data_IF_394485642908
#
_entry.id   IF_394485642908
#
_cell.length_a   1.000
_cell.length_b   1.000
_cell.length_c   1.000
_cell.angle_alpha   90.00
_cell.angle_beta   90.00
_cell.angle_gamma   90.00
#
_symmetry.space_group_name_H-M   'P 1'
#
loop_
_entity.id
_entity.type
_entity.pdbx_description
1 polymer ?
#
# COMPACT_ATOMS: atom_id res chain seq x y z
N UNK A 1 -53.99 23.49 -11.76
CA UNK A 1 -54.48 22.27 -10.88
C UNK A 1 -53.18 22.33 -10.00
N UNK A 2 -53.34 22.83 -9.05
CA UNK A 2 -53.89 22.91 -7.23
C UNK A 2 -54.12 21.29 -6.84
N UNK A 3 -53.91 21.36 -5.58
CA UNK A 3 -53.31 20.23 -5.30
C UNK A 3 -54.73 19.84 -3.88
N UNK A 4 -54.61 18.86 -3.88
CA UNK A 4 -54.21 18.60 -2.00
C UNK A 4 -53.22 17.66 -1.24
N UNK A 5 -52.38 18.15 -0.29
CA UNK A 5 -52.87 18.72 0.80
C UNK A 5 -53.36 18.03 1.90
N UNK A 6 -52.29 17.68 2.90
CA UNK A 6 -52.95 17.01 4.61
C UNK A 6 -52.77 15.30 4.53
N UNK A 7 -51.69 15.21 5.50
CA UNK A 7 -52.16 14.77 6.43
C UNK A 7 -51.09 14.61 7.86
N UNK A 8 -51.11 15.37 8.93
CA UNK A 8 -50.40 16.05 9.99
C UNK A 8 -50.23 14.49 10.90
N UNK A 9 -48.88 15.21 11.41
CA UNK A 9 -48.82 14.25 12.88
C UNK A 9 -49.41 13.75 13.83
N UNK A 10 -48.93 12.80 14.74
CA UNK A 10 -48.81 13.02 16.41
C UNK A 10 -47.75 13.28 16.90
N UNK A 11 -47.43 13.95 17.87
CA UNK A 11 -46.03 14.49 19.02
C UNK A 11 -46.40 13.38 20.03
N UNK A 12 -45.27 12.60 20.71
CA UNK A 12 -45.42 11.95 22.29
C UNK A 12 -44.27 12.88 22.52
N UNK A 13 -44.16 14.21 23.42
CA UNK A 13 -43.33 14.69 24.61
C UNK A 13 -43.86 13.94 25.64
N UNK A 14 -42.69 13.76 26.61
CA UNK A 14 -42.68 13.85 27.68
C UNK A 14 -42.23 12.57 28.49
N UNK A 15 -41.35 12.02 29.85
CA UNK A 15 -41.00 13.76 30.61
C UNK A 15 -39.87 12.65 31.58
N UNK A 16 -39.03 13.89 31.85
CA UNK A 16 -38.10 13.77 33.17
C UNK A 16 -38.71 13.16 34.44
N UNK A 17 -37.18 12.71 35.35
CA UNK A 17 -36.28 13.39 35.68
C UNK A 17 -35.53 12.50 36.20
N UNK A 18 -34.50 12.24 36.99
CA UNK A 18 -32.92 13.27 37.29
C UNK A 18 -32.01 12.77 37.31
N UNK A 19 -30.64 12.95 36.92
CA UNK A 19 -29.48 13.73 38.12
C UNK A 19 -29.00 12.24 39.08
N UNK A 20 -27.84 12.52 38.76
CA UNK A 20 -26.66 13.23 39.43
C UNK A 20 -25.34 12.59 38.70
N UNK A 21 -24.35 13.38 37.99
CA UNK A 21 -23.13 14.47 38.19
C UNK A 21 -21.89 13.28 38.69
N UNK A 22 -20.96 13.56 37.58
CA UNK A 22 -20.10 14.20 37.48
C UNK A 22 -18.65 13.32 38.07
N UNK A 23 -17.34 13.61 37.28
CA UNK A 23 -16.82 14.27 36.71
C UNK A 23 -15.45 14.10 35.99
N UNK A 24 -14.99 14.55 34.80
CA UNK A 24 -13.73 13.65 34.18
C UNK A 24 -12.31 14.01 35.02
N UNK A 25 -11.53 13.12 33.94
CA UNK A 25 -9.54 13.42 34.31
C UNK A 25 -9.20 12.33 34.24
N UNK A 26 -8.34 12.18 33.28
CA UNK A 26 -7.04 11.79 33.22
C UNK A 26 -6.14 12.85 33.43
N UNK A 27 -4.75 12.48 34.14
CA UNK A 27 -3.76 11.68 33.47
C UNK A 27 -3.30 10.83 34.68
N UNK A 28 -2.54 9.84 33.84
CA UNK A 28 -0.93 9.38 34.44
C UNK A 28 -0.76 10.04 36.34
N UNK A 29 -0.02 8.49 37.47
CA UNK A 29 1.57 8.87 36.99
C UNK A 29 1.78 6.79 37.87
N UNK A 30 3.19 6.26 37.65
CA UNK A 30 3.63 5.72 38.17
C UNK A 30 3.10 5.07 39.69
N UNK A 31 3.61 3.94 40.15
CA UNK A 31 3.81 3.75 41.55
C UNK A 31 3.27 2.06 41.61
N UNK A 32 4.37 1.20 41.60
CA UNK A 32 4.94 -0.20 41.97
C UNK A 32 4.24 0.01 43.28
N UNK A 33 2.97 -1.58 43.87
CA UNK A 33 3.43 -2.02 45.08
C UNK A 33 3.69 -3.78 44.30
N UNK A 34 4.52 -4.41 45.22
CA UNK A 34 5.06 -4.43 46.75
C UNK A 34 4.20 -5.19 47.46
N UNK A 35 4.63 -6.62 47.47
CA UNK A 35 4.03 -7.51 47.42
C UNK A 35 3.88 -7.43 49.36
N UNK A 36 2.36 -7.41 49.77
CA UNK A 36 2.04 -7.11 50.74
C UNK A 36 1.06 -8.19 51.21
N UNK A 37 1.10 -9.70 51.59
CA UNK A 37 -0.14 -10.51 52.55
C UNK A 37 -0.23 -9.56 53.74
N UNK A 38 -1.64 -9.73 54.22
CA UNK A 38 -2.21 -10.02 55.64
C UNK A 38 -3.19 -11.25 55.56
N UNK A 39 -2.66 -12.31 56.93
CA UNK A 39 -3.67 -13.34 56.71
C UNK A 39 -4.80 -12.87 58.15
N UNK A 40 -5.71 -13.56 58.04
CA UNK A 40 -7.07 -13.49 59.24
C UNK A 40 -8.21 -12.60 58.45
N UNK A 41 -9.47 -12.96 58.39
CA UNK A 41 -9.66 -14.09 59.38
C UNK A 41 -11.48 -14.22 59.19
N UNK A 42 -12.16 -15.50 60.01
CA UNK A 42 -13.40 -14.97 60.48
C UNK A 42 -14.63 -16.22 58.96
N UNK A 43 -15.22 -16.63 59.43
CA UNK A 43 -16.16 -17.45 59.07
C UNK A 43 -17.39 -16.52 59.13
N UNK A 44 -17.94 -15.93 58.19
CA UNK A 44 -19.12 -15.26 57.55
C UNK A 44 -20.49 -15.80 56.72
N UNK A 45 -21.49 -16.11 56.76
CA UNK A 45 -22.47 -15.99 55.81
C UNK A 45 -22.34 -15.41 54.38
N UNK A 46 -21.33 -15.32 53.64
CA UNK A 46 -21.10 -14.26 52.62
C UNK A 46 -20.70 -14.66 51.43
N UNK A 47 -20.48 -16.17 50.70
CA UNK A 47 -20.14 -16.97 50.17
C UNK A 47 -20.17 -16.79 48.09
N UNK A 48 -21.20 -15.98 47.96
CA UNK A 48 -21.50 -16.29 46.83
C UNK A 48 -20.77 -14.62 46.48
N UNK A 49 -20.55 -13.69 47.18
CA UNK A 49 -20.01 -12.46 47.03
C UNK A 49 -18.33 -12.30 46.97
N UNK A 50 -17.92 -12.98 47.69
CA UNK A 50 -16.79 -13.38 48.21
C UNK A 50 -16.38 -14.38 46.56
N UNK A 51 -16.66 -15.52 46.44
CA UNK A 51 -16.23 -16.14 45.28
C UNK A 51 -16.37 -15.53 43.79
N UNK A 52 -17.35 -14.27 43.44
CA UNK A 52 -17.79 -13.61 42.49
C UNK A 52 -16.38 -12.62 42.41
N UNK A 53 -15.86 -12.11 43.58
CA UNK A 53 -15.06 -11.04 43.49
C UNK A 53 -13.06 -11.57 43.11
N UNK A 54 -13.31 -13.04 43.94
CA UNK A 54 -12.22 -13.98 42.89
C UNK A 54 -12.43 -14.35 42.26
N UNK A 55 -13.32 -14.72 41.50
CA UNK A 55 -13.30 -15.26 39.81
C UNK A 55 -12.79 -14.02 39.46
N UNK A 56 -13.48 -12.55 39.47
CA UNK A 56 -13.11 -11.49 38.68
C UNK A 56 -11.83 -10.95 38.18
N UNK A 57 -11.18 -11.26 39.74
CA UNK A 57 -9.86 -11.22 40.56
C UNK A 57 -8.72 -12.11 39.60
N UNK A 58 -8.92 -13.64 39.46
CA UNK A 58 -8.50 -14.39 39.06
C UNK A 58 -8.92 -14.27 37.27
N UNK A 59 -9.63 -13.85 36.86
CA UNK A 59 -10.03 -14.02 35.37
C UNK A 59 -9.11 -12.47 34.94
N UNK A 60 -9.13 -11.51 35.82
CA UNK A 60 -8.40 -9.89 35.50
C UNK A 60 -7.04 -10.38 35.11
N UNK A 61 -6.18 -11.55 36.50
CA UNK A 61 -4.71 -12.17 36.72
C UNK A 61 -4.35 -12.73 35.61
N UNK A 62 -5.23 -13.31 34.83
CA UNK A 62 -4.98 -14.22 33.78
C UNK A 62 -5.26 -13.94 32.55
N UNK A 63 -6.12 -12.92 32.08
CA UNK A 63 -5.74 -12.03 31.19
C UNK A 63 -4.78 -10.92 31.03
N UNK A 64 -4.36 -10.34 31.69
CA UNK A 64 -3.13 -9.74 32.66
C UNK A 64 -1.80 -10.59 32.05
N UNK A 65 -1.92 -12.00 32.41
CA UNK A 65 -0.86 -12.88 32.57
C UNK A 65 -0.99 -13.14 30.56
N UNK A 66 -2.04 -13.30 30.16
CA UNK A 66 -1.60 -13.73 28.54
C UNK A 66 -1.45 -12.33 27.56
N UNK A 67 -1.73 -11.13 28.28
CA UNK A 67 -1.48 -10.00 27.80
C UNK A 67 0.15 -9.73 27.88
N UNK A 68 0.51 -10.09 28.99
CA UNK A 68 2.24 -9.72 29.25
C UNK A 68 2.72 -10.80 28.52
N UNK A 69 2.67 -12.20 28.15
CA UNK A 69 3.14 -13.20 27.32
C UNK A 69 2.79 -13.22 25.91
N UNK A 70 1.58 -12.48 25.55
CA UNK A 70 1.36 -12.32 23.64
C UNK A 70 1.75 -11.33 23.13
N UNK A 71 2.19 -10.29 23.69
CA UNK A 71 2.48 -8.65 23.16
C UNK A 71 3.64 -8.86 22.70
N UNK A 72 4.45 -9.50 22.82
CA UNK A 72 6.11 -9.46 21.69
C UNK A 72 5.62 -10.45 20.06
N UNK A 73 4.93 -11.56 20.54
CA UNK A 73 4.53 -12.61 20.13
C UNK A 73 3.71 -11.69 18.32
N UNK A 74 2.90 -10.98 18.68
CA UNK A 74 1.59 -10.04 17.87
C UNK A 74 2.77 -9.17 17.94
N UNK A 75 3.55 -8.16 18.02
CA UNK A 75 4.57 -7.20 17.29
C UNK A 75 5.29 -7.58 16.45
N UNK A 76 5.84 -9.07 16.98
CA UNK A 76 6.76 -9.21 15.85
C UNK A 76 5.61 -10.35 14.68
N UNK A 77 4.60 -10.09 14.57
CA UNK A 77 3.52 -11.12 14.01
C UNK A 77 3.01 -9.95 12.48
N UNK A 78 3.08 -8.41 13.43
CA UNK A 78 2.53 -7.24 12.82
C UNK A 78 4.25 -7.01 11.70
N UNK A 79 5.25 -7.02 12.27
CA UNK A 79 6.46 -6.60 11.45
C UNK A 79 6.95 -7.45 10.25
N UNK A 80 6.41 -8.95 10.36
CA UNK A 80 6.72 -9.80 9.76
C UNK A 80 5.86 -9.31 8.51
N UNK A 81 4.58 -9.00 9.13
CA UNK A 81 3.35 -8.63 8.08
C UNK A 81 3.58 -8.02 7.05
N UNK A 82 4.22 -6.72 7.51
CA UNK A 82 4.77 -5.42 6.89
C UNK A 82 5.85 -5.60 6.05
N UNK A 83 6.77 -6.24 6.47
CA UNK A 83 8.01 -7.05 5.74
C UNK A 83 7.98 -7.60 5.01
N UNK A 84 6.69 -8.35 4.60
CA UNK A 84 6.08 -9.55 3.27
C UNK A 84 5.41 -8.65 2.59
N UNK A 85 4.58 -7.26 2.54
CA UNK A 85 4.52 -6.61 1.63
C UNK A 85 5.54 -5.94 0.94
N UNK A 86 6.20 -5.07 1.92
CA UNK A 86 7.54 -4.72 1.17
C UNK A 86 8.39 -5.82 0.43
N UNK A 87 8.37 -6.70 0.61
CA UNK A 87 8.92 -7.75 -0.01
C UNK A 87 8.06 -7.61 -1.63
N UNK A 88 6.88 -8.19 -1.26
CA UNK A 88 5.95 -8.21 -2.93
C UNK A 88 6.02 -7.04 -3.62
N UNK A 89 5.88 -5.79 -2.94
CA UNK A 89 6.48 -4.45 -3.85
C UNK A 89 7.67 -4.55 -4.57
N UNK A 90 8.78 -4.63 -3.94
CA UNK A 90 10.12 -4.53 -4.51
C UNK A 90 10.11 -6.13 -5.97
N UNK A 91 9.31 -7.47 -5.53
CA UNK A 91 9.23 -7.92 -6.29
C UNK A 91 8.24 -7.45 -7.64
N UNK A 92 7.32 -7.02 -7.52
CA UNK A 92 6.56 -6.24 -8.45
C UNK A 92 7.03 -5.74 -9.11
N UNK A 93 7.72 -3.96 -9.02
CA UNK A 93 8.39 -3.04 -9.19
C UNK A 93 9.11 -3.68 -10.67
N UNK A 94 10.41 -4.93 -9.84
CA UNK A 94 11.47 -5.43 -9.81
C UNK A 94 10.91 -5.98 -11.55
N UNK A 95 9.53 -6.84 -11.60
CA UNK A 95 8.96 -7.33 -12.56
C UNK A 95 8.42 -6.26 -13.90
N UNK A 96 7.82 -5.41 -13.14
CA UNK A 96 7.66 -4.74 -13.68
C UNK A 96 8.31 -3.55 -14.77
N UNK A 97 9.53 -3.39 -14.36
CA UNK A 97 10.39 -2.78 -14.99
C UNK A 97 11.41 -3.68 -16.38
N UNK A 98 11.72 -4.53 -15.86
CA UNK A 98 11.75 -5.92 -16.59
C UNK A 98 10.90 -6.70 -17.95
N UNK A 99 9.71 -6.12 -17.61
CA UNK A 99 8.33 -6.22 -18.66
C UNK A 99 8.44 -5.34 -19.83
N UNK A 100 8.36 -4.23 -18.96
CA UNK A 100 8.51 -2.78 -19.56
C UNK A 100 10.08 -2.76 -20.58
N UNK A 101 11.24 -3.52 -20.21
CA UNK A 101 12.26 -2.95 -20.36
C UNK A 101 12.58 -4.39 -21.58
N UNK A 102 11.76 -5.55 -21.47
CA UNK A 102 11.42 -6.51 -22.80
C UNK A 102 10.40 -5.66 -24.08
N UNK A 103 9.43 -5.31 -23.61
CA UNK A 103 8.23 -4.86 -24.35
C UNK A 103 8.86 -3.30 -25.21
N UNK A 104 9.79 -2.23 -24.69
CA UNK A 104 10.63 -1.50 -25.68
C UNK A 104 11.79 -2.41 -26.21
N UNK A 105 11.95 -3.04 -25.93
CA UNK A 105 13.24 -4.25 -27.18
C UNK A 105 12.43 -4.68 -28.16
N UNK A 106 11.03 -5.05 -28.00
CA UNK A 106 10.23 -6.06 -28.98
C UNK A 106 10.14 -4.66 -29.96
N UNK A 107 9.84 -3.40 -29.45
CA UNK A 107 9.29 -2.10 -30.10
C UNK A 107 10.43 -0.91 -30.87
N UNK A 108 11.53 -1.69 -30.06
CA UNK A 108 12.83 -1.12 -30.85
C UNK A 108 12.96 -1.93 -31.95
N UNK A 109 12.78 -3.14 -32.28
CA UNK A 109 13.53 -4.23 -32.84
C UNK A 109 12.34 -4.41 -33.88
N UNK A 110 11.20 -3.52 -33.83
CA UNK A 110 10.10 -3.14 -35.04
C UNK A 110 10.52 -1.76 -35.54
N UNK A 111 10.94 -0.81 -34.80
CA UNK A 111 11.09 0.55 -35.33
C UNK A 111 12.09 0.62 -35.87
N UNK A 112 13.12 0.24 -35.38
CA UNK A 112 14.79 0.34 -36.09
C UNK A 112 14.76 -0.16 -37.61
N UNK A 113 14.31 -1.55 -37.91
CA UNK A 113 14.52 -1.27 -39.30
C UNK A 113 13.40 -1.15 -40.10
N UNK A 114 11.89 -0.79 -39.27
CA UNK A 114 11.26 0.00 -40.49
C UNK A 114 12.09 1.68 -40.62
N UNK A 115 12.55 1.79 -39.78
CA UNK A 115 13.16 3.32 -40.37
C UNK A 115 14.72 2.88 -41.85
N UNK A 116 15.13 1.61 -40.97
CA UNK A 116 16.54 1.33 -41.86
C UNK A 116 16.20 1.23 -43.52
N UNK A 117 15.12 0.31 -43.57
CA UNK A 117 14.40 0.07 -44.85
C UNK A 117 13.81 1.76 -45.34
N UNK A 118 13.86 2.03 -44.98
CA UNK A 118 13.05 3.73 -45.93
C UNK A 118 12.18 4.48 -45.65
N UNK A 119 11.40 3.71 -45.28
CA UNK A 119 9.96 4.75 -44.76
C UNK A 119 8.73 4.68 -46.29
N UNK A 120 7.92 4.35 -46.61
CA UNK A 120 7.04 3.68 -45.86
C UNK A 120 7.15 2.45 -46.49
N UNK A 121 7.32 2.01 -47.43
CA UNK A 121 7.72 0.64 -47.79
C UNK A 121 8.19 -0.96 -47.75
N UNK A 122 8.37 -0.52 -45.71
CA UNK A 122 8.42 -1.54 -45.10
C UNK A 122 7.37 -1.72 -44.27
N UNK A 123 6.98 -2.72 -43.35
CA UNK A 123 5.83 -2.87 -42.62
C UNK A 123 6.33 -2.21 -41.14
N UNK A 124 5.38 -1.14 -40.88
CA UNK A 124 4.87 -0.45 -40.21
C UNK A 124 5.20 -0.86 -38.95
N UNK A 125 5.59 -0.42 -37.34
CA UNK A 125 5.40 -0.41 -36.15
C UNK A 125 4.20 -0.85 -35.99
N UNK A 126 3.78 -1.98 -34.46
CA UNK A 126 2.11 -2.21 -34.18
C UNK A 126 1.82 -1.36 -33.49
N UNK A 127 0.88 -0.39 -34.12
CA UNK A 127 -0.10 0.44 -33.27
C UNK A 127 -0.47 -0.13 -31.76
N UNK A 128 -0.52 -1.65 -31.83
CA UNK A 128 -1.42 -2.13 -30.57
C UNK A 128 -0.56 -2.52 -29.45
N UNK A 129 0.86 -2.42 -30.14
CA UNK A 129 2.28 -2.78 -29.49
C UNK A 129 2.76 -1.47 -28.22
N UNK A 130 2.75 -0.27 -29.51
CA UNK A 130 2.95 0.95 -28.80
C UNK A 130 2.38 1.70 -27.38
N UNK A 131 0.55 1.14 -28.09
CA UNK A 131 -0.06 1.40 -27.06
C UNK A 131 -0.48 0.57 -25.74
N UNK A 132 0.14 -0.48 -25.31
CA UNK A 132 0.30 -1.34 -24.44
C UNK A 132 1.79 -0.70 -23.73
N UNK A 133 2.92 -0.35 -24.69
CA UNK A 133 3.97 0.51 -23.81
C UNK A 133 3.36 1.88 -23.46
N UNK A 134 3.07 2.42 -23.85
CA UNK A 134 2.25 3.96 -23.35
C UNK A 134 1.73 3.47 -22.08
N UNK A 135 1.26 2.53 -21.72
CA UNK A 135 -0.10 2.37 -20.74
C UNK A 135 1.00 1.56 -19.97
N UNK A 136 2.13 0.52 -19.72
CA UNK A 136 3.00 0.32 -19.00
C UNK A 136 4.02 1.49 -18.45
N UNK A 137 4.30 2.81 -19.48
CA UNK A 137 4.82 3.60 -18.78
C UNK A 137 4.25 4.60 -18.17
N UNK A 138 3.15 4.86 -18.23
CA UNK A 138 2.07 5.98 -17.47
C UNK A 138 1.68 4.76 -15.90
N UNK A 139 1.61 3.96 -16.37
CA UNK A 139 1.71 3.23 -14.91
C UNK A 139 2.85 3.14 -14.13
N UNK A 140 4.18 3.34 -14.37
CA UNK A 140 5.50 3.20 -14.04
C UNK A 140 5.77 4.39 -13.75
N UNK A 141 5.35 5.43 -14.47
CA UNK A 141 5.31 6.92 -13.99
C UNK A 141 4.76 7.35 -12.93
N UNK A 142 3.36 6.75 -12.48
CA UNK A 142 2.42 7.04 -11.03
C UNK A 142 3.45 6.97 -9.97
N UNK A 143 4.52 5.95 -10.16
CA UNK A 143 5.33 5.37 -8.76
C UNK A 143 6.40 6.91 -8.67
N UNK A 144 6.11 6.83 -7.33
CA UNK A 144 7.32 8.32 -7.53
C UNK A 144 8.41 8.04 -6.77
N UNK A 145 8.80 6.46 -6.36
CA UNK A 145 9.94 5.80 -6.40
C UNK A 145 11.01 5.99 -7.81
N UNK A 146 9.90 6.03 -8.59
CA UNK A 146 11.09 6.14 -10.08
C UNK A 146 12.41 7.06 -10.36
N UNK A 147 13.39 7.20 -10.97
CA UNK A 147 14.56 8.48 -11.09
C UNK A 147 13.84 9.32 -11.97
N UNK A 148 14.15 10.50 -11.60
CA UNK A 148 13.82 11.63 -12.30
C UNK A 148 14.92 11.66 -14.06
N UNK A 149 15.65 11.20 -14.03
CA UNK A 149 16.30 10.53 -15.48
C UNK A 149 15.51 9.56 -16.37
N UNK A 150 15.13 8.04 -15.99
CA UNK A 150 14.55 7.23 -16.51
C UNK A 150 13.06 8.15 -17.02
N UNK A 151 12.14 8.80 -16.03
CA UNK A 151 11.01 9.31 -16.64
C UNK A 151 11.04 10.08 -18.28
N UNK A 152 12.24 10.75 -18.13
CA UNK A 152 12.60 11.84 -18.99
C UNK A 152 12.55 11.10 -20.24
N UNK A 153 13.99 10.12 -20.61
CA UNK A 153 14.28 8.43 -21.25
C UNK A 153 12.72 7.97 -21.43
N UNK A 154 11.93 7.94 -20.84
CA UNK A 154 10.43 7.29 -21.20
C UNK A 154 9.63 8.04 -22.15
N UNK A 155 9.30 9.94 -21.79
CA UNK A 155 8.84 10.52 -22.27
C UNK A 155 9.78 11.16 -23.64
N UNK A 156 11.14 10.42 -24.10
CA UNK A 156 11.42 10.35 -25.43
C UNK A 156 11.13 9.70 -26.31
N UNK A 157 10.70 7.94 -25.95
CA UNK A 157 10.49 7.37 -26.71
C UNK A 157 8.89 7.50 -27.47
N UNK A 158 8.13 8.08 -26.45
CA UNK A 158 6.79 8.58 -27.07
C UNK A 158 7.16 9.58 -28.42
N UNK A 159 8.39 10.43 -28.48
CA UNK A 159 8.45 11.48 -29.32
C UNK A 159 9.53 10.44 -30.62
N UNK A 160 10.37 9.98 -30.21
CA UNK A 160 10.70 8.94 -30.73
C UNK A 160 9.95 8.09 -31.93
N UNK A 161 9.01 7.54 -31.33
CA UNK A 161 8.04 7.02 -32.04
C UNK A 161 7.24 8.06 -33.30
N UNK A 162 6.84 9.27 -32.84
CA UNK A 162 6.41 9.82 -33.63
C UNK A 162 7.40 10.63 -34.77
N UNK A 163 8.37 11.09 -34.15
CA UNK A 163 9.33 11.30 -35.61
C UNK A 163 9.87 10.25 -36.35
N UNK A 164 9.92 8.83 -36.20
CA UNK A 164 10.22 7.27 -37.14
C UNK A 164 9.18 7.35 -38.02
N UNK A 165 7.82 7.38 -37.72
CA UNK A 165 6.73 7.67 -38.33
C UNK A 165 6.79 8.95 -39.26
N UNK A 166 7.07 10.20 -39.04
CA UNK A 166 7.01 11.39 -39.90
C UNK A 166 8.45 11.27 -40.55
N UNK A 167 9.01 10.79 -40.24
CA UNK A 167 10.53 10.89 -41.06
C UNK A 167 11.54 11.28 -40.62
N UNK A 168 11.26 12.01 -39.45
CA UNK A 168 12.27 13.21 -38.71
C UNK A 168 13.10 12.44 -37.79
N UNK A 169 13.38 11.39 -37.38
CA UNK A 169 14.79 10.51 -37.44
C UNK A 169 15.58 9.54 -37.98
N UNK A 170 16.34 8.95 -37.49
CA UNK A 170 17.25 8.28 -38.23
C UNK A 170 16.76 7.09 -37.65
N UNK A 171 17.61 5.68 -37.98
CA UNK A 171 17.20 4.75 -37.13
C UNK A 171 18.76 4.48 -36.35
N UNK A 172 19.61 4.98 -35.99
CA UNK A 172 20.29 5.08 -35.36
C UNK A 172 19.85 5.94 -34.41
N UNK A 173 19.52 7.18 -33.98
CA UNK A 173 18.54 8.16 -33.11
C UNK A 173 17.69 7.30 -32.30
N UNK A 174 16.89 6.57 -32.98
CA UNK A 174 16.11 5.73 -32.11
C UNK A 174 16.09 4.78 -31.49
N UNK A 175 17.58 3.62 -32.35
CA UNK A 175 17.62 2.47 -31.37
C UNK A 175 18.52 3.03 -30.30
N UNK A 176 19.16 4.17 -30.24
CA UNK A 176 19.86 4.87 -29.02
C UNK A 176 19.37 5.27 -27.98
N UNK A 177 17.71 6.15 -28.42
CA UNK A 177 16.91 6.71 -27.08
C UNK A 177 16.25 5.04 -26.33
N UNK A 178 16.03 4.16 -27.48
CA UNK A 178 15.30 2.67 -26.65
C UNK A 178 16.36 2.37 -25.85
N UNK A 179 17.87 1.58 -26.79
CA UNK A 179 18.71 1.49 -25.58
C UNK A 179 19.16 2.12 -24.87
N UNK A 180 18.68 3.29 -24.08
CA UNK A 180 19.63 4.25 -23.03
C UNK A 180 18.10 3.95 -21.99
N UNK A 181 16.80 3.59 -22.66
CA UNK A 181 15.70 3.76 -21.58
C UNK A 181 15.64 2.65 -21.29
N UNK A 182 15.81 1.13 -22.05
CA UNK A 182 16.58 -0.37 -21.46
C UNK A 182 17.36 -0.56 -20.68
N UNK A 183 18.42 0.18 -20.65
CA UNK A 183 19.42 0.35 -19.72
C UNK A 183 19.64 0.80 -18.30
N UNK A 184 18.46 1.97 -18.63
CA UNK A 184 18.31 2.69 -17.52
C UNK A 184 16.97 1.55 -16.64
N UNK A 185 15.99 0.74 -17.00
CA UNK A 185 15.19 -0.09 -16.28
C UNK A 185 15.94 -1.14 -15.96
N UNK A 186 17.00 -2.42 -16.72
CA UNK A 186 17.49 -2.67 -16.30
C UNK A 186 18.45 -2.42 -15.11
N UNK A 187 18.89 -1.10 -14.87
CA UNK A 187 19.89 -0.65 -13.45
C UNK A 187 18.61 -0.45 -12.53
N UNK A 188 17.65 0.10 -12.63
CA UNK A 188 16.55 -0.11 -11.80
C UNK A 188 16.12 -1.42 -11.20
N UNK A 189 16.12 -2.32 -11.96
CA UNK A 189 15.90 -3.89 -11.80
C UNK A 189 16.69 -4.49 -10.29
N UNK A 190 18.12 -3.81 -11.52
CA UNK A 190 19.12 -4.49 -10.37
C UNK A 190 19.45 -3.54 -8.93
N UNK A 191 19.23 -2.00 -8.85
CA UNK A 191 19.27 -1.54 -7.82
C UNK A 191 17.88 -2.40 -6.37
N UNK A 192 16.91 -2.22 -7.04
CA UNK A 192 15.95 -3.08 -6.43
C UNK A 192 16.03 -4.50 -6.08
N UNK A 193 16.81 -5.09 -6.74
CA UNK A 193 17.48 -6.97 -6.42
C UNK A 193 18.45 -6.46 -5.64
N UNK A 194 19.03 -5.49 -5.31
CA UNK A 194 19.84 -5.44 -4.51
C UNK A 194 19.26 -5.02 -2.63
N UNK A 195 18.43 -4.78 -3.28
CA UNK A 195 17.70 -4.27 -1.87
C UNK A 195 16.54 -5.45 -1.41
N UNK A 196 17.06 -7.03 -1.81
CA UNK A 196 16.23 -8.09 -1.64
C UNK A 196 16.85 -8.59 -0.57
N UNK A 197 16.16 -9.01 0.50
CA UNK A 197 16.92 -10.41 1.61
C UNK A 197 17.58 -11.03 0.80
N UNK A 198 18.65 -12.35 1.13
CA UNK A 198 18.85 -13.70 0.96
C UNK A 198 18.29 -14.80 1.06
#
# INVERSE_FOLDING_TARGET
MRAPVQKTRPRRTGKKKASREGTENSPTTTGTPGASAPAGGEVGRGRATHVRNRLIVAVAVVAAAVAGAGTPSILSAVGRLDESKDLVALTQQTQDALTLAHALADERDEVTPYIAAGRPEARAPSEQRGARVDREIEDLRADADVPAALRADLDEIATVRRAALSGKSTALEAHEAYSEAIAELHRMAGDLAERMPP
#
